data_IF_807773028979
#
_entry.id   IF_807773028979
#
_cell.length_a   1.000
_cell.length_b   1.000
_cell.length_c   1.000
_cell.angle_alpha   90.00
_cell.angle_beta   90.00
_cell.angle_gamma   90.00
#
_symmetry.space_group_name_H-M   'P 1'
#
loop_
_entity.id
_entity.type
_entity.pdbx_description
1 polymer ?
#
# COMPACT_ATOMS: atom_id res chain seq x y z
N UNK A 1 2.21 -15.12 1.55
CA UNK A 1 2.53 -14.02 1.13
C UNK A 1 1.40 -13.24 1.34
N UNK A 2 1.55 -12.04 1.78
CA UNK A 2 0.78 -11.03 1.68
C UNK A 2 1.66 -9.91 0.67
N UNK A 3 0.62 -9.49 -0.87
CA UNK A 3 1.86 -7.83 -0.98
C UNK A 3 0.79 -7.32 -1.47
N UNK A 4 0.62 -6.09 -1.85
CA UNK A 4 -0.16 -4.74 -1.73
C UNK A 4 0.12 -4.44 -3.30
N UNK A 5 -0.45 -3.78 -4.39
CA UNK A 5 -0.52 -3.52 -5.57
C UNK A 5 -1.47 -2.40 -6.14
N UNK A 6 -1.07 -1.79 -7.07
CA UNK A 6 -1.99 -0.24 -7.47
C UNK A 6 -2.94 -1.44 -8.02
N UNK A 7 -3.95 -0.44 -8.68
CA UNK A 7 -4.83 -0.38 -9.73
C UNK A 7 -4.16 -0.77 -10.93
N UNK A 8 -3.35 -0.61 -11.59
CA UNK A 8 -2.72 -1.21 -12.75
C UNK A 8 -1.86 -2.01 -12.81
N UNK A 9 -1.52 -2.79 -11.32
CA UNK A 9 -1.12 -3.94 -11.23
C UNK A 9 0.53 -3.72 -10.96
N UNK A 10 0.67 -2.40 -10.80
CA UNK A 10 2.01 -1.76 -10.14
C UNK A 10 2.29 -2.54 -8.60
N UNK A 11 3.34 -2.90 -8.27
CA UNK A 11 3.89 -3.09 -6.73
C UNK A 11 3.89 -2.31 -6.34
N UNK A 12 3.22 -2.20 -5.02
CA UNK A 12 3.69 -0.85 -3.97
C UNK A 12 5.01 -1.02 -3.37
N UNK A 13 5.57 0.26 -4.06
CA UNK A 13 6.99 0.77 -3.21
C UNK A 13 6.31 1.33 -1.50
N UNK A 14 7.12 1.10 -0.49
CA UNK A 14 6.96 1.85 0.71
C UNK A 14 7.45 3.41 0.50
N UNK A 15 6.16 4.26 1.06
CA UNK A 15 6.78 5.75 0.77
C UNK A 15 6.82 6.24 2.28
N UNK A 16 7.70 6.62 3.06
CA UNK A 16 7.52 6.56 4.26
C UNK A 16 7.63 7.92 4.77
N UNK A 17 6.33 8.00 6.02
CA UNK A 17 5.41 9.12 5.88
C UNK A 17 4.06 8.91 5.86
N UNK A 18 4.01 8.44 4.45
CA UNK A 18 2.53 8.50 3.70
C UNK A 18 1.73 7.34 3.64
N UNK A 19 2.56 6.08 3.44
CA UNK A 19 2.35 4.74 3.04
C UNK A 19 3.27 3.73 2.99
N UNK A 20 2.94 2.82 4.18
CA UNK A 20 4.05 1.55 4.08
C UNK A 20 3.87 -0.02 4.60
N UNK A 21 4.13 -0.79 4.19
CA UNK A 21 3.71 -2.24 3.91
C UNK A 21 4.19 -3.05 5.68
N UNK A 22 3.19 -3.30 6.68
CA UNK A 22 4.38 -3.92 7.90
C UNK A 22 4.44 -5.16 7.46
N UNK A 23 5.49 -5.94 8.78
CA UNK A 23 5.89 -7.24 8.08
C UNK A 23 4.60 -8.11 8.57
N UNK A 24 3.69 -7.81 9.01
CA UNK A 24 2.50 -8.68 9.91
C UNK A 24 1.26 -8.30 8.20
N UNK A 25 1.87 -7.53 6.97
CA UNK A 25 1.05 -7.79 5.91
C UNK A 25 0.14 -6.80 6.07
N UNK A 26 -0.50 -5.87 6.90
CA UNK A 26 -1.14 -4.63 6.94
C UNK A 26 -0.80 -3.45 5.98
N UNK A 27 -1.02 -3.43 5.25
CA UNK A 27 -1.06 -1.53 4.29
C UNK A 27 -1.27 -0.05 5.22
N UNK A 28 -0.51 0.57 5.64
CA UNK A 28 -0.41 1.54 6.78
C UNK A 28 -0.49 2.88 5.53
N UNK A 29 -1.26 3.50 6.45
CA UNK A 29 -1.52 4.80 5.95
C UNK A 29 -1.29 5.83 7.32
N UNK A 30 -0.53 6.03 7.90
CA UNK A 30 -0.15 7.13 9.13
C UNK A 30 -0.70 8.40 8.88
N UNK A 31 -1.08 8.96 10.32
CA UNK A 31 -1.73 10.72 9.83
C UNK A 31 -0.90 11.30 9.27
N UNK A 32 -0.68 12.37 8.60
CA UNK A 32 0.19 13.60 7.67
C UNK A 32 -0.72 14.74 7.61
N UNK A 33 -0.06 15.48 7.93
CA UNK A 33 -0.39 16.88 7.72
C UNK A 33 -1.21 17.32 5.78
N UNK A 34 -1.93 18.33 6.02
CA UNK A 34 -2.88 18.40 4.69
C UNK A 34 -1.93 18.51 3.56
N UNK A 35 -0.74 19.10 4.01
CA UNK A 35 0.39 20.17 2.72
C UNK A 35 1.05 18.64 2.32
N UNK A 36 1.18 17.60 2.79
CA UNK A 36 1.45 16.39 2.19
C UNK A 36 0.15 15.29 1.60
N UNK A 37 -0.74 15.82 1.33
CA UNK A 37 -1.81 15.19 0.55
C UNK A 37 -1.45 14.70 -1.05
N UNK A 38 -1.01 13.50 -0.84
CA UNK A 38 -0.55 13.23 -2.47
C UNK A 38 -1.83 12.11 -3.20
N UNK A 39 -2.67 12.37 -3.88
CA UNK A 39 -4.04 12.34 -4.84
C UNK A 39 -3.40 10.64 -5.01
N UNK A 40 -2.21 10.43 -5.70
CA UNK A 40 -1.89 8.95 -6.11
C UNK A 40 -1.52 7.79 -4.89
N UNK A 41 -1.86 8.84 -3.80
CA UNK A 41 -1.50 7.58 -2.40
C UNK A 41 -3.27 7.85 -1.53
N UNK A 42 -3.47 8.97 -1.64
CA UNK A 42 -4.72 8.95 -0.57
C UNK A 42 -6.31 8.61 -1.25
N UNK A 43 -6.13 8.88 -2.36
CA UNK A 43 -7.78 8.94 -3.33
C UNK A 43 -7.32 7.61 -4.43
N UNK A 44 -6.82 6.47 -4.25
CA UNK A 44 -5.91 5.82 -4.86
C UNK A 44 -7.09 4.39 -4.99
N UNK A 45 -7.15 3.16 -5.58
CA UNK A 45 -7.70 1.80 -5.16
C UNK A 45 -6.66 0.72 -5.07
N UNK A 46 -6.24 0.11 -3.44
CA UNK A 46 -5.46 -0.98 -3.54
C UNK A 46 -6.02 -1.93 -3.49
N UNK A 47 -5.30 -3.03 -4.09
CA UNK A 47 -5.46 -4.86 -4.03
C UNK A 47 -4.41 -5.42 -3.26
N UNK A 48 -5.02 -6.39 -2.41
CA UNK A 48 -4.49 -7.26 -1.62
C UNK A 48 -4.03 -8.50 -2.25
N UNK A 49 -3.20 -9.05 -2.87
CA UNK A 49 -2.84 -10.21 -3.39
C UNK A 49 -2.24 -11.02 -2.15
N UNK A 50 -2.31 -12.47 -2.06
CA UNK A 50 -2.56 -13.33 -1.24
C UNK A 50 -1.95 -14.37 -1.86
N UNK A 51 -0.71 -15.50 -1.96
CA UNK A 51 -0.22 -16.36 -2.40
C UNK A 51 0.39 -17.48 -1.36
N UNK A 52 0.52 -18.66 -1.68
CA UNK A 52 0.84 -19.67 -0.79
C UNK A 52 1.29 -20.91 -2.06
N UNK A 53 1.86 -22.33 -1.10
CA UNK A 53 2.75 -22.79 -2.25
C UNK A 53 1.46 -23.63 -2.99
N UNK A 54 0.69 -23.42 -3.14
CA UNK A 54 -0.89 -24.37 -3.79
C UNK A 54 -1.55 -23.36 -4.65
N UNK A 55 -0.85 -21.90 -4.85
CA UNK A 55 -1.11 -20.58 -5.35
C UNK A 55 -1.93 -19.58 -4.72
#
# INVERSE_FOLDING_TARGET
MVSWVKHDGEMLQDLPGLRYTRHDGTLVFPPFPGEEYIADVHAAVYRCEASNAAG
#
